data_IF_961194225698
#
_entry.id   IF_961194225698
#
_cell.length_a   1.000
_cell.length_b   1.000
_cell.length_c   1.000
_cell.angle_alpha   90.00
_cell.angle_beta   90.00
_cell.angle_gamma   90.00
#
_symmetry.space_group_name_H-M   'P 1'
#
loop_
_entity.id
_entity.type
_entity.pdbx_description
1 polymer ?
#
# COMPACT_ATOMS: atom_id res chain seq x y z
N UNK A 1 5.58 44.05 -61.96
CA UNK A 1 4.73 43.22 -60.90
C UNK A 1 5.62 42.12 -60.62
N UNK A 2 5.43 42.50 -59.25
CA UNK A 2 6.09 41.26 -58.16
C UNK A 2 4.75 40.32 -57.53
N UNK A 3 4.98 39.07 -57.86
CA UNK A 3 3.92 38.41 -57.16
C UNK A 3 4.42 37.63 -56.19
N UNK A 4 3.52 37.95 -54.85
CA UNK A 4 4.36 37.49 -53.85
C UNK A 4 2.69 36.02 -53.35
N UNK A 5 3.47 34.65 -53.73
CA UNK A 5 3.15 33.74 -53.22
C UNK A 5 2.99 33.53 -51.50
N UNK A 6 1.64 33.74 -51.09
CA UNK A 6 1.35 32.79 -49.55
C UNK A 6 1.58 31.77 -50.05
N UNK A 7 2.18 30.79 -48.76
CA UNK A 7 2.15 29.32 -48.77
C UNK A 7 1.23 29.56 -47.68
N UNK A 8 0.22 28.90 -48.02
CA UNK A 8 -0.72 28.59 -46.29
C UNK A 8 -0.23 27.31 -45.90
N UNK A 9 0.34 27.58 -44.63
CA UNK A 9 0.78 25.71 -43.84
C UNK A 9 -0.69 25.54 -43.53
N UNK A 10 -1.19 24.21 -43.95
CA UNK A 10 -2.08 23.24 -43.18
C UNK A 10 -1.37 22.69 -42.19
N UNK A 11 -1.75 23.27 -40.97
CA UNK A 11 -1.41 22.30 -39.43
C UNK A 11 -1.92 21.24 -39.93
N UNK A 12 -1.73 20.21 -40.12
CA UNK A 12 -2.73 18.81 -39.89
C UNK A 12 -2.53 18.55 -38.23
N UNK A 13 -3.72 18.72 -37.96
CA UNK A 13 -4.21 18.72 -36.24
C UNK A 13 -4.31 16.95 -36.34
N UNK A 14 -3.43 15.91 -36.16
CA UNK A 14 -3.71 14.72 -35.82
C UNK A 14 -4.70 14.46 -34.94
N UNK A 15 -5.96 13.26 -35.22
CA UNK A 15 -6.84 13.23 -34.51
C UNK A 15 -6.65 12.93 -32.79
N UNK A 16 -6.78 13.58 -31.54
CA UNK A 16 -5.94 12.93 -30.62
C UNK A 16 -7.02 11.62 -30.44
N UNK A 17 -6.63 10.56 -30.70
CA UNK A 17 -7.63 9.35 -30.29
C UNK A 17 -8.03 9.32 -28.80
N UNK A 18 -9.56 9.38 -28.95
CA UNK A 18 -9.75 9.21 -27.58
C UNK A 18 -9.56 7.42 -26.91
N UNK A 19 -9.47 7.35 -25.78
CA UNK A 19 -9.31 6.17 -25.32
C UNK A 19 -10.53 5.20 -25.32
N UNK A 20 -9.61 3.97 -25.71
CA UNK A 20 -10.84 2.93 -25.68
C UNK A 20 -11.72 2.97 -24.90
N UNK A 21 -13.26 2.96 -24.85
CA UNK A 21 -14.39 3.68 -23.72
C UNK A 21 -13.79 1.65 -22.37
N UNK A 22 -14.01 1.07 -23.11
CA UNK A 22 -14.43 -0.46 -22.79
C UNK A 22 -12.83 -0.74 -21.95
N UNK A 23 -11.68 -0.17 -22.07
CA UNK A 23 -10.09 0.02 -21.52
C UNK A 23 -10.84 1.05 -20.23
N UNK A 24 -11.09 2.08 -20.61
CA UNK A 24 -11.39 3.36 -19.45
C UNK A 24 -12.27 3.12 -18.18
N UNK A 25 -13.16 1.51 -18.90
CA UNK A 25 -14.00 1.16 -17.93
C UNK A 25 -13.65 0.80 -17.33
N UNK A 26 -12.22 -0.86 -17.59
CA UNK A 26 -11.88 -1.88 -17.09
C UNK A 26 -10.91 -0.92 -16.00
N UNK A 27 -10.34 0.26 -15.88
CA UNK A 27 -10.01 1.25 -14.81
C UNK A 27 -10.43 1.58 -14.26
N UNK A 28 -11.63 2.09 -14.37
CA UNK A 28 -12.42 2.24 -13.36
C UNK A 28 -13.37 1.86 -12.67
N UNK A 29 -13.61 0.45 -12.73
CA UNK A 29 -14.15 -0.64 -12.10
C UNK A 29 -13.08 -1.21 -11.21
N UNK A 30 -11.50 -1.03 -11.64
CA UNK A 30 -10.36 -1.78 -10.93
C UNK A 30 -10.12 -0.58 -9.70
N UNK A 31 -9.95 0.77 -10.15
CA UNK A 31 -9.98 2.01 -8.83
C UNK A 31 -11.22 1.60 -7.98
N UNK A 32 -12.58 1.46 -8.46
CA UNK A 32 -13.67 1.20 -7.18
C UNK A 32 -13.21 -0.06 -6.62
N UNK A 33 -12.96 -0.76 -7.12
CA UNK A 33 -12.52 -2.05 -6.20
C UNK A 33 -11.32 -1.66 -5.13
N UNK A 34 -10.18 -0.90 -5.29
CA UNK A 34 -9.22 -0.38 -4.39
C UNK A 34 -9.79 0.54 -4.50
N UNK A 35 -10.56 1.55 -3.58
CA UNK A 35 -11.45 2.44 -3.21
C UNK A 35 -12.19 1.56 -2.02
N UNK A 36 -12.85 0.86 -2.54
CA UNK A 36 -13.69 -0.09 -1.33
C UNK A 36 -12.72 -1.07 -0.95
N UNK A 37 -11.74 -1.28 -1.12
CA UNK A 37 -10.75 -2.29 -0.30
C UNK A 37 -10.31 -1.67 1.24
N UNK A 38 -9.91 -0.12 0.62
CA UNK A 38 -9.47 0.24 1.46
C UNK A 38 -10.16 0.61 2.84
N UNK A 39 -11.93 0.68 2.22
CA UNK A 39 -12.73 1.14 3.57
C UNK A 39 -13.15 -0.22 4.34
N UNK A 40 -12.76 -1.33 4.06
CA UNK A 40 -13.04 -2.40 4.43
C UNK A 40 -12.92 -2.69 6.34
N UNK A 41 -13.77 -2.79 7.30
CA UNK A 41 -13.19 -3.15 8.47
C UNK A 41 -11.98 -4.08 8.77
N UNK A 42 -11.47 -3.16 9.64
CA UNK A 42 -9.89 -3.63 9.79
C UNK A 42 -8.67 -3.19 8.84
N UNK A 43 -9.45 -1.98 8.37
CA UNK A 43 -8.75 -1.51 6.69
C UNK A 43 -7.61 -0.86 7.27
N UNK A 44 -6.99 -0.35 6.10
CA UNK A 44 -5.55 1.40 6.40
C UNK A 44 -6.67 2.09 6.89
N UNK A 45 -7.44 2.79 6.34
CA UNK A 45 -8.28 3.45 7.37
C UNK A 45 -8.53 3.59 8.63
N UNK A 46 -8.67 2.11 9.06
CA UNK A 46 -9.04 2.42 10.73
C UNK A 46 -7.78 2.00 11.61
N UNK A 47 -6.61 1.88 11.18
CA UNK A 47 -5.42 1.69 11.86
C UNK A 47 -5.49 3.20 12.71
N UNK A 48 -5.44 2.45 14.18
CA UNK A 48 -5.43 3.27 15.16
C UNK A 48 -3.98 3.34 16.15
N UNK A 49 -3.32 2.00 15.82
CA UNK A 49 -1.60 2.02 16.51
C UNK A 49 -1.09 1.07 16.40
N UNK A 50 0.23 0.69 16.26
CA UNK A 50 1.24 -0.26 16.44
C UNK A 50 1.96 0.15 17.34
N UNK A 51 1.64 -1.34 18.04
CA UNK A 51 2.78 -1.32 19.57
C UNK A 51 3.72 -3.03 19.27
N UNK A 52 5.06 -2.48 19.91
CA UNK A 52 5.62 -3.30 19.67
C UNK A 52 5.92 -4.10 20.97
N UNK A 53 5.47 -5.13 21.40
CA UNK A 53 5.31 -5.94 22.13
C UNK A 53 6.64 -5.98 22.77
N UNK A 54 7.09 -5.60 24.47
CA UNK A 54 8.36 -6.53 25.05
C UNK A 54 8.19 -8.13 25.51
N UNK A 55 8.97 -9.16 25.30
CA UNK A 55 9.01 -10.29 26.02
C UNK A 55 7.79 -10.26 27.66
N UNK A 56 7.52 -11.10 28.31
CA UNK A 56 6.73 -11.28 29.21
C UNK A 56 5.07 -10.73 29.24
N UNK A 57 4.40 -10.57 30.09
CA UNK A 57 3.24 -9.31 30.36
C UNK A 57 3.83 -7.82 29.94
N UNK A 58 2.53 -7.74 28.91
CA UNK A 58 2.13 -6.33 28.14
C UNK A 58 0.70 -5.92 28.91
N UNK A 59 0.47 -4.53 29.84
CA UNK A 59 -0.52 -4.36 30.10
C UNK A 59 -1.37 -3.62 29.01
N UNK A 60 -2.32 -3.41 28.40
CA UNK A 60 -3.23 -2.52 27.80
C UNK A 60 -4.49 -1.99 27.83
N UNK A 61 -4.63 -0.98 27.97
CA UNK A 61 -6.15 -0.14 27.71
C UNK A 61 -5.76 1.48 27.38
N UNK A 62 -6.77 1.87 27.67
CA UNK A 62 -6.90 3.76 27.08
C UNK A 62 -5.91 4.84 28.36
N UNK A 63 -5.82 3.96 30.15
CA UNK A 63 -5.26 4.25 30.57
C UNK A 63 -4.04 4.41 30.35
N UNK A 64 -3.19 5.78 30.59
CA UNK A 64 -1.86 5.91 30.55
C UNK A 64 -1.13 5.31 31.17
N UNK A 65 -1.19 4.25 32.37
CA UNK A 65 -0.29 3.50 32.84
C UNK A 65 0.02 1.97 32.36
N UNK A 66 -0.88 1.76 31.14
CA UNK A 66 -0.71 0.61 30.67
C UNK A 66 0.72 0.74 29.21
N UNK A 67 1.18 -0.56 29.25
CA UNK A 67 1.84 -0.69 28.81
C UNK A 67 2.18 -0.23 27.19
N UNK A 68 0.81 -0.67 26.65
CA UNK A 68 0.18 -0.35 25.52
C UNK A 68 -0.79 0.36 25.50
N UNK A 69 -0.63 1.72 25.22
CA UNK A 69 -1.84 2.73 25.84
C UNK A 69 -2.55 2.95 24.07
N UNK A 70 -4.08 2.78 23.86
CA UNK A 70 -4.80 2.70 23.24
C UNK A 70 -5.38 4.05 23.14
N UNK A 71 -5.55 4.65 21.85
CA UNK A 71 -6.53 5.69 21.99
C UNK A 71 -7.89 5.94 22.55
N UNK A 72 -7.81 7.50 23.37
CA UNK A 72 -8.85 7.58 24.38
C UNK A 72 -10.52 7.19 23.42
N UNK A 73 -11.74 6.52 24.36
CA UNK A 73 -12.35 6.10 23.50
C UNK A 73 -12.88 4.46 22.91
N UNK A 74 -11.62 4.04 22.40
CA UNK A 74 -11.79 2.14 22.29
C UNK A 74 -11.58 1.57 23.36
N UNK A 75 -12.25 1.89 24.91
CA UNK A 75 -12.58 0.99 25.79
C UNK A 75 -12.18 1.55 27.41
N UNK A 76 -12.29 0.50 27.80
CA UNK A 76 -11.65 1.12 29.98
C UNK A 76 -10.37 1.70 29.80
N UNK A 77 -10.06 1.72 31.16
CA UNK A 77 -8.39 2.21 30.88
C UNK A 77 -7.59 1.14 31.22
N UNK A 78 -8.19 0.35 31.80
CA UNK A 78 -7.55 -1.17 32.01
C UNK A 78 -8.39 -1.71 31.25
N UNK A 79 -7.56 -2.63 29.80
CA UNK A 79 -8.26 -3.66 29.52
C UNK A 79 -7.97 -5.57 29.17
N UNK A 80 -6.75 -5.26 29.99
CA UNK A 80 -6.44 -6.93 29.61
C UNK A 80 -4.66 -6.68 29.86
N UNK A 81 -4.12 -7.94 29.39
CA UNK A 81 -2.68 -8.11 29.61
C UNK A 81 -2.10 -9.33 28.38
N UNK A 82 -1.61 -8.73 27.68
CA UNK A 82 -0.51 -9.55 26.59
C UNK A 82 0.69 -10.73 26.90
N UNK A 83 0.38 -11.47 26.83
CA UNK A 83 1.82 -12.64 27.83
C UNK A 83 2.83 -12.53 26.26
N UNK A 84 3.70 -12.34 26.28
CA UNK A 84 4.24 -12.51 25.18
C UNK A 84 5.64 -13.68 25.60
N UNK A 85 5.66 -14.80 25.09
CA UNK A 85 7.19 -15.65 24.61
C UNK A 85 6.97 -16.20 23.51
N UNK A 86 8.68 -16.63 23.40
CA UNK A 86 8.62 -17.44 22.15
C UNK A 86 7.98 -18.52 22.13
N UNK A 87 7.28 -18.16 20.43
CA UNK A 87 6.07 -18.53 19.80
C UNK A 87 4.63 -18.79 20.18
N UNK A 88 4.80 -17.91 21.23
CA UNK A 88 2.95 -17.85 21.70
C UNK A 88 2.55 -16.00 22.48
N UNK A 89 1.60 -15.72 21.59
CA UNK A 89 1.54 -14.58 22.21
C UNK A 89 0.25 -15.17 23.21
N UNK A 90 -0.72 -14.63 24.24
CA UNK A 90 -1.22 -14.59 25.25
C UNK A 90 -2.08 -13.72 25.51
N UNK A 91 -3.31 -13.61 25.16
CA UNK A 91 -4.16 -11.82 25.35
C UNK A 91 -5.19 -12.89 26.32
N UNK A 92 -5.45 -12.10 27.98
CA UNK A 92 -6.38 -12.28 29.22
C UNK A 92 -6.98 -10.76 29.43
N UNK A 93 -8.20 -10.69 28.98
CA UNK A 93 -8.84 -9.44 29.20
C UNK A 93 -9.39 -9.02 30.89
N UNK A 94 -9.57 -8.10 31.57
CA UNK A 94 -9.84 -8.07 32.86
C UNK A 94 -11.37 -8.15 33.22
N UNK A 95 -12.05 -8.84 34.36
CA UNK A 95 -12.91 -9.44 34.23
C UNK A 95 -13.93 -8.63 33.86
N UNK A 96 -15.14 -9.22 33.36
CA UNK A 96 -16.49 -8.54 32.88
C UNK A 96 -16.18 -7.88 31.44
N UNK A 97 -15.13 -8.08 30.75
CA UNK A 97 -14.64 -8.00 29.64
C UNK A 97 -15.10 -9.15 28.44
N UNK A 98 -15.16 -8.99 27.33
CA UNK A 98 -15.30 -9.74 26.04
C UNK A 98 -14.29 -9.64 25.01
N UNK A 99 -13.77 -10.38 24.31
CA UNK A 99 -13.69 -10.25 22.94
C UNK A 99 -14.14 -11.12 21.87
N UNK A 100 -14.57 -10.72 20.70
CA UNK A 100 -15.18 -11.70 19.95
C UNK A 100 -14.37 -12.43 18.57
N UNK A 101 -13.91 -13.11 18.29
CA UNK A 101 -13.92 -13.98 17.02
C UNK A 101 -14.68 -14.78 16.46
N UNK A 102 -14.56 -14.14 15.30
CA UNK A 102 -15.67 -15.39 13.82
C UNK A 102 -16.85 -15.21 15.04
N UNK A 103 -17.40 -14.56 15.45
CA UNK A 103 -18.65 -14.12 16.34
C UNK A 103 -18.70 -15.00 17.77
N UNK A 104 -17.28 -15.59 18.15
CA UNK A 104 -17.55 -16.34 19.48
C UNK A 104 -16.83 -15.52 20.10
N UNK A 105 -17.66 -15.20 21.43
CA UNK A 105 -17.41 -14.48 22.90
C UNK A 105 -16.07 -15.30 23.45
N UNK A 106 -15.07 -14.81 23.59
CA UNK A 106 -13.73 -15.14 24.58
C UNK A 106 -13.28 -14.07 25.48
N UNK A 107 -12.79 -14.80 26.65
CA UNK A 107 -12.24 -13.79 27.46
C UNK A 107 -10.79 -13.72 27.63
N UNK A 108 -10.16 -15.04 26.90
CA UNK A 108 -9.00 -15.23 26.81
C UNK A 108 -8.42 -16.07 25.52
N UNK A 109 -7.52 -15.78 25.19
CA UNK A 109 -7.07 -16.32 23.32
C UNK A 109 -5.11 -16.45 23.76
N UNK A 110 -5.05 -17.86 22.57
CA UNK A 110 -3.31 -17.94 22.19
C UNK A 110 -3.58 -17.24 20.66
N UNK A 111 -3.38 -16.10 20.62
CA UNK A 111 -3.25 -15.44 19.01
C UNK A 111 -2.42 -15.62 18.25
N UNK A 112 -2.85 -15.83 16.75
CA UNK A 112 -2.18 -16.49 15.57
C UNK A 112 -1.39 -15.09 15.57
N UNK A 113 -0.07 -15.74 14.69
CA UNK A 113 1.22 -14.07 14.55
C UNK A 113 1.56 -13.86 13.65
N UNK A 114 0.69 -14.95 12.39
CA UNK A 114 1.08 -15.09 11.06
C UNK A 114 0.91 -13.61 10.47
N UNK A 115 1.57 -13.26 9.91
CA UNK A 115 1.72 -11.81 9.17
C UNK A 115 0.71 -12.35 8.04
N UNK A 116 0.63 -13.41 7.07
CA UNK A 116 -0.12 -13.45 5.87
C UNK A 116 -1.59 -13.70 6.51
N UNK A 117 -1.58 -14.99 7.56
CA UNK A 117 -2.97 -15.09 8.38
C UNK A 117 -3.40 -14.17 9.17
N UNK A 118 -3.40 -12.96 9.00
CA UNK A 118 -4.43 -12.30 10.11
C UNK A 118 -5.25 -12.49 11.32
N UNK A 119 -5.22 -12.97 12.32
CA UNK A 119 -6.35 -13.64 13.21
C UNK A 119 -6.84 -11.95 14.27
N UNK A 120 -7.78 -11.14 13.53
CA UNK A 120 -8.46 -10.25 14.66
C UNK A 120 -9.43 -10.91 15.48
N UNK A 121 -9.19 -10.02 16.19
CA UNK A 121 -10.59 -10.00 17.63
C UNK A 121 -11.09 -8.56 18.02
N UNK A 122 -12.20 -8.63 18.21
CA UNK A 122 -12.71 -7.66 18.25
C UNK A 122 -13.60 -7.04 19.44
N UNK A 123 -13.23 -5.88 20.24
CA UNK A 123 -13.81 -5.20 21.33
C UNK A 123 -14.62 -4.17 21.37
N UNK A 124 -15.78 -4.80 20.83
CA UNK A 124 -16.51 -2.56 20.82
C UNK A 124 -16.30 -2.56 19.21
N UNK A 125 -16.00 -1.67 19.11
CA UNK A 125 -15.11 -0.97 17.86
C UNK A 125 -13.95 -0.85 18.03
N UNK A 126 -13.04 -1.12 18.78
CA UNK A 126 -11.27 -1.63 18.31
C UNK A 126 -11.68 -3.48 18.22
N UNK A 127 -10.72 -3.35 17.18
CA UNK A 127 -9.97 -4.87 16.84
C UNK A 127 -8.59 -4.51 16.76
N UNK A 128 -7.82 -5.97 17.29
CA UNK A 128 -6.51 -6.12 17.27
C UNK A 128 -6.42 -7.35 16.63
N UNK A 129 -5.11 -7.33 15.87
CA UNK A 129 -4.57 -8.67 15.50
C UNK A 129 -2.55 -8.46 15.97
N UNK A 130 -2.22 -9.82 16.23
CA UNK A 130 -0.65 -9.70 16.12
C UNK A 130 0.08 -10.29 14.97
N UNK A 131 1.22 -9.68 14.68
CA UNK A 131 2.12 -10.53 13.65
C UNK A 131 3.24 -10.74 14.34
N UNK A 132 4.20 -11.55 13.82
CA UNK A 132 5.75 -11.47 13.98
C UNK A 132 6.09 -11.02 12.77
N UNK A 133 7.23 -10.37 12.90
CA UNK A 133 8.14 -10.07 11.48
C UNK A 133 9.45 -9.58 12.46
N UNK A 134 10.02 -10.06 12.30
CA UNK A 134 12.00 -10.37 12.26
C UNK A 134 12.09 -10.13 14.04
N UNK A 135 11.55 -11.07 14.39
CA UNK A 135 11.66 -11.82 16.02
C UNK A 135 11.19 -10.77 16.76
N UNK A 136 10.29 -10.33 16.29
CA UNK A 136 9.57 -9.33 16.68
C UNK A 136 7.71 -8.98 16.96
N UNK A 137 6.86 -9.53 17.76
CA UNK A 137 5.51 -9.54 18.16
C UNK A 137 5.07 -8.11 17.74
N UNK A 138 4.47 -7.59 17.31
CA UNK A 138 3.82 -6.65 16.90
C UNK A 138 2.17 -6.58 17.00
N UNK A 139 1.42 -5.88 18.14
CA UNK A 139 -0.07 -5.57 17.96
C UNK A 139 -0.30 -4.50 17.16
N UNK A 140 -1.50 -4.88 15.94
CA UNK A 140 -1.95 -4.12 15.11
C UNK A 140 -3.00 -3.76 15.62
N UNK A 141 -3.50 -2.24 16.25
CA UNK A 141 -4.79 -1.73 16.64
C UNK A 141 -5.70 -1.46 15.41
N UNK A 142 -6.49 -1.87 14.74
CA UNK A 142 -7.82 -0.63 14.49
C UNK A 142 -9.07 -0.40 15.58
N UNK A 143 -9.66 0.87 14.49
CA UNK A 143 -10.91 1.56 15.39
C UNK A 143 -11.76 1.41 14.06
N UNK A 144 -12.77 0.64 13.89
CA UNK A 144 -13.38 0.67 12.70
C UNK A 144 -14.24 1.55 12.95
N UNK A 145 -14.62 2.72 13.51
CA UNK A 145 -15.03 4.23 13.83
C UNK A 145 -14.17 5.12 13.64
N UNK A 146 -13.05 4.84 13.30
CA UNK A 146 -12.27 6.16 12.78
C UNK A 146 -12.89 6.93 12.40
N UNK A 147 -12.78 8.49 12.85
CA UNK A 147 -13.31 9.56 11.87
C UNK A 147 -11.92 9.48 10.73
N UNK A 148 -11.08 9.29 10.17
CA UNK A 148 -10.10 9.01 9.39
C UNK A 148 -10.55 8.89 8.02
N UNK A 149 -11.28 7.14 8.46
CA UNK A 149 -12.47 6.27 7.73
C UNK A 149 -13.91 7.14 7.33
N UNK A 150 -14.19 7.54 8.22
CA UNK A 150 -15.80 8.47 8.17
C UNK A 150 -15.16 9.68 6.83
N UNK A 151 -14.38 10.58 7.10
CA UNK A 151 -13.88 11.60 6.38
C UNK A 151 -13.08 11.01 4.93
N UNK A 152 -13.04 9.97 4.54
CA UNK A 152 -12.57 9.51 3.54
C UNK A 152 -13.18 9.89 2.52
N UNK A 153 -12.66 10.79 1.52
CA UNK A 153 -13.44 11.36 0.36
C UNK A 153 -13.17 10.67 -1.00
N UNK A 154 -12.28 9.38 -0.68
CA UNK A 154 -12.17 8.70 -2.32
C UNK A 154 -10.41 8.79 -2.44
N UNK A 155 -10.31 8.36 -3.12
CA UNK A 155 -8.54 8.39 -3.81
C UNK A 155 -8.58 9.68 -5.25
N UNK A 156 -7.78 9.99 -5.15
CA UNK A 156 -7.75 10.76 -6.35
C UNK A 156 -6.86 10.55 -7.77
N UNK A 157 -7.33 10.35 -8.67
CA UNK A 157 -7.13 10.10 -9.71
C UNK A 157 -6.81 10.76 -11.09
N UNK A 158 -4.96 10.81 -11.72
CA UNK A 158 -4.71 11.41 -12.93
C UNK A 158 -6.52 10.48 -14.00
N UNK A 159 -6.17 11.28 -15.18
CA UNK A 159 -7.31 10.73 -15.84
C UNK A 159 -6.87 9.49 -16.84
N UNK A 160 -7.43 8.39 -16.94
CA UNK A 160 -7.02 7.75 -17.66
C UNK A 160 -6.75 7.96 -19.64
N UNK A 161 -5.55 7.33 -19.51
CA UNK A 161 -4.75 7.65 -20.70
C UNK A 161 -3.87 6.65 -21.39
N UNK A 162 -4.38 5.94 -22.10
CA UNK A 162 -3.86 5.18 -22.92
C UNK A 162 -2.52 4.59 -23.22
N UNK A 163 -1.63 5.78 -23.34
CA UNK A 163 0.12 6.35 -23.42
C UNK A 163 0.65 5.74 -22.42
N UNK A 164 0.06 5.20 -21.22
CA UNK A 164 0.45 4.53 -20.13
C UNK A 164 0.27 3.34 -20.37
N UNK A 165 -0.52 2.65 -20.90
CA UNK A 165 -0.51 1.43 -20.82
C UNK A 165 0.75 0.57 -22.06
N UNK A 166 1.87 0.86 -21.62
CA UNK A 166 2.99 1.00 -22.75
C UNK A 166 3.61 -0.73 -22.35
N UNK A 167 4.30 -0.93 -24.10
CA UNK A 167 4.91 -2.42 -24.21
C UNK A 167 6.52 -2.18 -22.81
N UNK A 168 6.02 -3.69 -22.07
CA UNK A 168 7.20 -3.51 -21.65
C UNK A 168 7.56 -5.43 -21.56
N UNK A 169 9.43 -5.70 -20.76
CA UNK A 169 9.35 -6.94 -21.13
C UNK A 169 10.13 -7.40 -20.02
N UNK A 170 9.77 -8.50 -19.09
CA UNK A 170 10.59 -8.77 -17.84
C UNK A 170 12.18 -9.47 -18.28
N UNK A 171 12.78 -9.66 -17.53
CA UNK A 171 14.59 -10.02 -17.91
C UNK A 171 15.02 -10.25 -16.55
N UNK A 172 14.70 -11.75 -16.39
CA UNK A 172 15.05 -12.47 -15.13
C UNK A 172 16.51 -12.35 -14.93
N UNK A 173 16.77 -12.21 -13.11
CA UNK A 173 18.04 -12.21 -12.80
C UNK A 173 18.50 -13.72 -12.79
N UNK A 174 19.48 -14.48 -12.91
CA UNK A 174 20.08 -16.39 -12.52
C UNK A 174 21.23 -15.85 -12.21
N UNK A 175 21.32 -16.10 -10.49
CA UNK A 175 20.46 -16.08 -9.52
C UNK A 175 19.52 -15.13 -9.32
N UNK A 176 18.32 -15.29 -8.83
CA UNK A 176 17.54 -13.85 -8.07
C UNK A 176 18.81 -12.89 -7.35
N UNK A 177 18.49 -11.49 -7.43
CA UNK A 177 19.39 -10.70 -6.52
C UNK A 177 18.11 -10.41 -5.12
N UNK A 178 19.60 -10.16 -3.89
CA UNK A 178 18.88 -9.94 -2.65
C UNK A 178 19.06 -8.34 -3.16
N UNK A 179 17.95 -7.46 -2.89
CA UNK A 179 17.42 -6.24 -2.79
C UNK A 179 17.85 -5.52 -1.54
N UNK A 180 18.28 -5.09 -0.66
CA UNK A 180 17.88 -4.27 0.51
C UNK A 180 16.54 -3.52 0.13
N UNK A 181 15.36 -3.26 0.82
CA UNK A 181 14.30 -2.42 1.17
C UNK A 181 14.49 -1.53 2.41
N UNK A 182 14.38 -0.33 2.41
CA UNK A 182 14.36 0.15 3.58
C UNK A 182 12.56 0.16 3.47
N UNK A 183 12.12 0.71 4.65
CA UNK A 183 10.49 1.06 5.66
C UNK A 183 10.57 2.40 5.53
N UNK A 184 9.01 2.91 5.80
CA UNK A 184 9.00 4.36 5.76
C UNK A 184 9.48 4.58 7.66
N UNK A 185 9.72 3.29 8.06
CA UNK A 185 10.43 3.59 9.94
C UNK A 185 12.17 3.10 9.64
N UNK A 186 12.47 3.74 8.60
CA UNK A 186 13.97 3.01 8.46
C UNK A 186 14.46 1.35 8.84
N UNK A 187 13.63 0.50 8.74
CA UNK A 187 14.04 -0.78 9.47
C UNK A 187 14.35 -1.21 7.84
N UNK A 188 15.52 -1.69 7.15
CA UNK A 188 15.70 -2.70 6.68
C UNK A 188 15.37 -4.38 6.26
N UNK A 189 15.02 -4.74 5.19
CA UNK A 189 14.96 -5.70 5.11
C UNK A 189 15.73 -6.46 3.49
N UNK A 190 15.79 -8.00 3.29
CA UNK A 190 16.91 -8.24 1.60
C UNK A 190 15.22 -9.22 1.31
N UNK A 191 15.03 -8.04 0.36
CA UNK A 191 14.13 -8.32 -0.49
C UNK A 191 14.52 -9.35 -2.11
N UNK A 192 13.86 -10.21 -1.90
CA UNK A 192 13.99 -11.12 -3.21
C UNK A 192 13.73 -10.79 -4.65
N UNK A 193 14.55 -10.38 -5.41
CA UNK A 193 13.92 -9.71 -6.60
C UNK A 193 14.49 -10.56 -8.05
N UNK A 194 13.56 -11.33 -8.30
CA UNK A 194 13.41 -12.33 -9.33
C UNK A 194 14.00 -11.60 -10.90
N UNK A 195 14.03 -10.51 -11.20
CA UNK A 195 14.04 -9.73 -12.50
C UNK A 195 14.05 -8.47 -12.25
N UNK A 196 13.63 -7.80 -13.72
CA UNK A 196 13.14 -6.63 -13.71
C UNK A 196 12.69 -6.26 -14.88
N UNK A 197 12.12 -5.40 -14.95
CA UNK A 197 10.96 -4.83 -16.12
C UNK A 197 11.39 -3.69 -17.14
N UNK A 198 11.74 -4.14 -18.39
CA UNK A 198 12.37 -3.06 -18.84
C UNK A 198 10.94 -2.36 -19.47
N UNK A 199 10.94 -0.73 -20.30
CA UNK A 199 9.77 -0.96 -20.44
C UNK A 199 10.44 1.01 -21.10
N UNK A 200 9.39 1.65 -21.86
CA UNK A 200 9.68 2.86 -22.12
C UNK A 200 8.61 4.05 -21.94
N UNK A 201 8.73 5.04 -21.68
CA UNK A 201 7.79 6.38 -20.99
C UNK A 201 8.44 7.68 -20.84
N UNK A 202 7.65 8.46 -21.67
CA UNK A 202 8.18 10.04 -22.11
C UNK A 202 9.28 9.75 -23.10
N UNK A 203 9.33 9.07 -23.81
CA UNK A 203 10.56 8.56 -24.78
C UNK A 203 12.06 8.00 -23.99
N UNK A 204 11.99 7.97 -22.91
CA UNK A 204 12.61 7.31 -22.16
C UNK A 204 12.96 6.08 -21.57
N UNK A 205 13.76 5.20 -22.20
CA UNK A 205 14.25 4.13 -21.48
C UNK A 205 13.84 3.68 -19.68
N UNK A 206 13.40 2.90 -19.51
CA UNK A 206 13.38 2.89 -17.87
C UNK A 206 13.47 1.18 -16.99
N UNK A 207 13.99 0.76 -16.42
CA UNK A 207 13.88 -0.26 -15.71
C UNK A 207 13.61 0.02 -13.94
N UNK A 208 12.81 -1.15 -13.86
CA UNK A 208 12.38 -1.41 -12.46
C UNK A 208 12.88 -2.71 -11.88
N UNK A 209 13.62 -2.91 -10.92
CA UNK A 209 13.67 -4.25 -10.27
C UNK A 209 11.95 -4.71 -9.89
N UNK A 210 11.98 -6.19 -9.49
CA UNK A 210 10.41 -6.49 -9.47
C UNK A 210 10.99 -7.30 -8.66
N UNK A 211 9.43 -7.45 -7.63
CA UNK A 211 9.47 -8.15 -6.42
C UNK A 211 8.48 -9.28 -6.81
N UNK A 212 8.39 -10.66 -6.07
CA UNK A 212 7.12 -11.23 -5.95
C UNK A 212 6.28 -11.14 -4.78
N UNK A 213 4.83 -11.38 -5.00
CA UNK A 213 3.69 -11.37 -4.57
C UNK A 213 2.68 -11.81 -4.72
N UNK A 214 1.92 -12.50 -3.94
CA UNK A 214 1.06 -13.27 -4.10
C UNK A 214 0.83 -14.02 -5.30
N UNK A 215 1.65 -14.41 -5.65
CA UNK A 215 1.71 -14.99 -7.06
C UNK A 215 2.00 -14.05 -8.62
N UNK A 216 2.20 -12.96 -8.20
CA UNK A 216 2.33 -11.84 -8.91
C UNK A 216 3.73 -11.17 -8.92
N UNK A 217 3.67 -9.97 -9.74
CA UNK A 217 4.66 -8.66 -9.93
C UNK A 217 4.35 -7.61 -9.30
N UNK A 218 5.13 -7.15 -8.16
CA UNK A 218 5.17 -6.40 -7.27
C UNK A 218 6.17 -5.24 -8.33
N UNK A 219 6.02 -3.78 -8.16
CA UNK A 219 6.55 -2.69 -8.30
C UNK A 219 6.71 -1.70 -7.78
N UNK A 220 7.63 -1.65 -6.63
CA UNK A 220 7.80 0.21 -5.82
C UNK A 220 8.27 1.06 -6.41
N UNK A 221 7.84 1.86 -7.34
CA UNK A 221 8.99 3.08 -7.64
C UNK A 221 8.09 4.82 -7.29
N UNK A 222 9.34 5.17 -7.62
CA UNK A 222 9.08 6.74 -7.24
C UNK A 222 9.46 7.22 -9.20
N UNK A 223 9.13 8.22 -9.04
CA UNK A 223 9.15 9.15 -10.14
C UNK A 223 8.95 11.02 -9.95
N UNK A 224 8.87 11.46 -11.11
CA UNK A 224 10.09 13.23 -10.96
C UNK A 224 8.10 13.55 -10.63
N UNK A 225 7.15 13.10 -10.21
CA UNK A 225 5.74 13.94 -9.93
C UNK A 225 5.83 13.84 -8.23
N UNK A 226 6.64 13.13 -7.81
CA UNK A 226 6.79 12.90 -6.48
C UNK A 226 6.72 13.82 -5.53
N UNK A 227 6.17 13.81 -4.80
CA UNK A 227 5.86 15.16 -3.42
C UNK A 227 5.65 16.30 -4.35
N UNK A 228 4.95 16.47 -5.12
CA UNK A 228 4.42 17.19 -5.77
C UNK A 228 2.99 17.01 -6.34
N UNK A 229 2.82 16.02 -7.36
CA UNK A 229 1.15 15.75 -7.56
C UNK A 229 1.25 14.69 -7.63
N UNK A 230 1.93 13.66 -6.75
CA UNK A 230 1.86 12.25 -6.12
C UNK A 230 2.55 11.99 -4.75
N UNK A 231 1.80 10.77 -4.53
CA UNK A 231 2.89 10.46 -2.81
C UNK A 231 4.77 10.51 -2.81
N UNK A 232 4.87 11.14 -1.94
CA UNK A 232 6.09 11.75 -1.79
C UNK A 232 7.77 10.33 -1.66
N UNK A 233 6.99 9.55 -1.22
CA UNK A 233 7.31 8.07 -0.53
C UNK A 233 7.48 7.13 -2.13
N UNK A 234 6.80 7.32 -3.37
CA UNK A 234 6.71 6.66 -4.20
C UNK A 234 5.16 5.92 -4.14
N UNK A 235 4.86 5.40 -5.14
CA UNK A 235 3.58 4.72 -5.80
C UNK A 235 4.32 2.86 -5.95
N UNK A 236 2.93 2.48 -5.69
CA UNK A 236 2.86 0.57 -6.08
C UNK A 236 2.11 0.27 -7.19
N UNK A 237 3.00 -0.86 -7.96
CA UNK A 237 1.75 -1.53 -9.04
C UNK A 237 1.68 -2.73 -9.11
N UNK A 238 0.71 -3.23 -9.29
CA UNK A 238 0.89 -4.82 -8.74
C UNK A 238 0.41 -5.59 -10.28
N UNK A 239 0.88 -6.51 -11.07
CA UNK A 239 0.79 -7.40 -11.70
C UNK A 239 0.39 -8.88 -11.80
N UNK A 240 -0.88 -8.99 -11.75
CA UNK A 240 -1.55 -10.58 -11.22
C UNK A 240 -0.82 -11.75 -11.34
N UNK A 241 0.32 -11.60 -12.33
CA UNK A 241 0.79 -12.69 -13.33
C UNK A 241 2.29 -11.97 -12.94
N UNK A 242 3.15 -13.06 -12.70
CA UNK A 242 4.44 -12.73 -12.71
C UNK A 242 5.06 -13.32 -14.07
N UNK A 243 5.34 -12.72 -14.91
CA UNK A 243 6.13 -12.69 -16.29
C UNK A 243 7.15 -13.89 -16.15
N UNK A 244 7.27 -14.21 -17.53
CA UNK A 244 8.21 -15.40 -17.95
C UNK A 244 9.77 -14.87 -18.12
N UNK A 245 10.82 -15.34 -17.70
CA UNK A 245 12.23 -14.76 -18.71
C UNK A 245 11.87 -14.25 -19.94
N UNK A 246 11.80 -13.45 -20.19
CA UNK A 246 12.27 -12.53 -21.75
C UNK A 246 10.59 -12.00 -22.20
N UNK A 247 9.61 -12.78 -21.68
CA UNK A 247 8.42 -12.42 -21.94
C UNK A 247 8.02 -10.80 -21.70
N UNK A 248 7.47 -10.22 -23.25
CA UNK A 248 6.59 -8.93 -23.01
C UNK A 248 5.54 -9.35 -22.98
N UNK A 249 4.74 -7.58 -22.27
CA UNK A 249 3.69 -7.95 -21.89
C UNK A 249 3.31 -5.87 -21.95
N UNK A 250 1.60 -6.20 -21.43
CA UNK A 250 1.74 -4.57 -21.05
C UNK A 250 1.66 -4.31 -19.60
N UNK A 251 2.30 -3.18 -19.27
CA UNK A 251 2.63 -2.79 -18.34
C UNK A 251 1.38 -1.27 -18.13
N UNK A 252 0.65 -1.92 -17.32
CA UNK A 252 -0.72 -0.51 -17.30
C UNK A 252 -0.30 0.46 -15.89
N UNK A 253 0.27 1.41 -16.27
CA UNK A 253 0.85 2.47 -15.20
C UNK A 253 -0.64 3.67 -15.10
N UNK A 254 -1.43 3.13 -15.69
CA UNK A 254 -2.88 3.55 -14.98
C UNK A 254 -2.92 3.21 -13.82
N UNK A 255 -2.64 2.10 -13.24
CA UNK A 255 -2.99 1.28 -12.40
C UNK A 255 -2.18 1.56 -10.84
N UNK A 256 -0.70 2.51 -11.22
CA UNK A 256 0.20 3.44 -10.07
C UNK A 256 -1.21 3.87 -9.12
N UNK A 257 -0.91 2.86 -7.75
CA UNK A 257 -1.36 3.43 -6.49
C UNK A 257 -0.60 3.87 -5.24
N UNK A 258 -1.12 4.60 -4.49
CA UNK A 258 -0.38 4.60 -3.27
C UNK A 258 -0.19 4.21 -2.02
N UNK A 259 0.75 3.75 -1.79
CA UNK A 259 0.59 2.76 -0.70
C UNK A 259 0.04 2.84 0.63
N UNK A 260 -0.26 1.87 1.74
CA UNK A 260 -1.17 2.12 2.52
C UNK A 260 -0.64 3.33 3.73
N UNK A 261 0.90 3.81 3.43
CA UNK A 261 1.46 5.35 4.65
C UNK A 261 0.75 6.32 4.03
N UNK A 262 0.44 6.15 2.67
CA UNK A 262 -0.22 7.49 2.13
C UNK A 262 -1.50 7.66 2.81
N UNK A 263 -2.47 7.27 3.81
CA UNK A 263 -3.56 6.87 4.22
C UNK A 263 -3.12 7.16 5.67
N UNK A 264 -2.60 6.20 6.48
CA UNK A 264 -2.36 5.77 7.85
C UNK A 264 -0.53 5.80 8.28
N UNK A 265 -0.45 6.32 9.20
CA UNK A 265 0.66 6.56 9.81
C UNK A 265 1.52 5.28 10.48
N UNK A 266 0.82 4.06 10.91
CA UNK A 266 0.57 2.82 11.34
C UNK A 266 1.20 1.98 10.79
N UNK A 267 1.57 1.79 9.29
CA UNK A 267 2.27 1.19 8.40
C UNK A 267 3.37 1.14 8.52
N UNK A 268 4.02 0.23 7.40
CA UNK A 268 5.07 0.09 7.35
C UNK A 268 5.81 -0.09 6.06
N UNK A 269 5.34 0.99 5.23
CA UNK A 269 5.57 0.06 3.48
C UNK A 269 6.85 0.51 3.28
N UNK A 270 7.13 -0.55 2.30
CA UNK A 270 9.11 -0.45 1.80
C UNK A 270 8.56 0.89 0.73
N UNK A 271 10.21 1.11 0.99
CA UNK A 271 10.75 2.45 -0.14
C UNK A 271 11.02 2.00 -1.29
N UNK A 272 11.07 2.85 -2.69
CA UNK A 272 11.72 2.22 -3.68
C UNK A 272 13.02 2.30 -3.72
N UNK A 273 13.53 1.07 -3.92
CA UNK A 273 15.44 1.27 -4.17
C UNK A 273 15.55 1.83 -5.11
N UNK A 274 16.99 2.50 -5.09
CA UNK A 274 17.88 3.39 -6.06
C UNK A 274 17.62 3.34 -7.50
N UNK A 275 17.39 1.91 -7.89
CA UNK A 275 17.07 1.58 -9.32
C UNK A 275 16.15 1.78 -9.55
N UNK A 276 14.94 1.58 -8.64
CA UNK A 276 13.50 2.12 -8.70
C UNK A 276 13.20 3.50 -8.75
N UNK A 277 14.17 4.88 -8.46
CA UNK A 277 13.58 5.91 -8.89
C UNK A 277 13.96 6.32 -10.04
N UNK A 278 12.84 6.84 -11.15
CA UNK A 278 12.67 7.07 -12.40
C UNK A 278 13.14 8.82 -12.93
N UNK A 279 13.88 8.96 -13.74
CA UNK A 279 14.21 10.32 -13.94
C UNK A 279 12.92 11.07 -14.91
N UNK A 280 11.64 10.49 -14.84
CA UNK A 280 10.48 10.82 -15.96
C UNK A 280 9.07 11.17 -14.79
N UNK A 281 8.79 11.95 -15.27
CA UNK A 281 7.42 11.68 -15.20
C UNK A 281 6.33 10.87 -15.29
N UNK A 282 5.67 10.63 -14.45
CA UNK A 282 4.49 9.37 -15.16
C UNK A 282 3.03 9.95 -14.55
N UNK A 283 2.31 11.20 -14.88
CA UNK A 283 1.23 11.74 -14.70
C UNK A 283 -0.01 10.96 -15.25
N UNK A 284 0.01 9.32 -14.44
CA UNK A 284 -0.85 8.13 -14.55
C UNK A 284 -1.20 7.93 -13.59
N UNK A 285 -2.51 7.24 -12.85
CA UNK A 285 -2.74 6.52 -11.82
C UNK A 285 -3.15 7.43 -11.02
N UNK A 286 -2.80 6.63 -9.61
CA UNK A 286 -3.36 7.79 -8.35
C UNK A 286 -2.49 8.92 -7.88
N UNK A 287 -3.20 9.97 -7.90
CA UNK A 287 -2.64 11.23 -7.34
C UNK A 287 -2.50 11.56 -6.05
N UNK A 288 -1.89 12.39 -5.80
CA UNK A 288 -2.00 12.74 -4.02
C UNK A 288 -1.56 14.19 -4.25
N UNK A 289 -2.85 14.76 -4.36
CA UNK A 289 -2.78 16.69 -4.29
C UNK A 289 -2.27 17.20 -2.94
N UNK A 290 -1.44 17.98 -2.53
CA UNK A 290 -0.94 18.80 -1.29
C UNK A 290 -2.34 19.05 -0.19
N UNK A 291 -2.31 18.56 0.73
CA UNK A 291 -3.22 19.02 1.93
C UNK A 291 -3.24 20.21 2.05
N UNK A 292 -4.42 20.85 1.26
CA UNK A 292 -4.47 22.21 2.47
C UNK A 292 -4.51 22.14 3.55
N UNK A 293 -3.43 22.88 4.17
CA UNK A 293 -2.75 22.97 5.52
C UNK A 293 -4.62 23.82 5.79
N UNK A 294 -5.43 23.31 6.99
CA UNK A 294 -6.97 23.39 7.58
C UNK A 294 -6.70 24.53 8.62
#
# INVERSE_FOLDING_TARGET
>A
MKLSILALAAALALPAFAADPQYVKSIEDWRAQVDKSLRKDNGWLTLAGRYVMKPGDNTFGTGKNNDIVFPEGLGPERMGTVSVSPGRVFVKLEPGLTMVKDGVPMTEKVMGTDPENREWVAMGRASFHVIERDGKYILRLADNESAVRARFGGRVWYGVNESYLVPAKFVAYHPAHKIPIVNIIDEVSDESAPGYVEFTVGGKKQRLDAFEEDGGMFLILRDDTAGKTTYGSGRFLFVEKMPGDGESFKLDLNRLYNPPCAFSEFTTCPLPPKQNILKVKIEAGENYPPRKAG
#
